data_IF_114007421914
#
_entry.id   IF_114007421914
#
_cell.length_a   1.000
_cell.length_b   1.000
_cell.length_c   1.000
_cell.angle_alpha   90.00
_cell.angle_beta   90.00
_cell.angle_gamma   90.00
#
_symmetry.space_group_name_H-M   'P 1'
#
loop_
_entity.id
_entity.type
_entity.pdbx_description
1 polymer ?
#
# COMPACT_ATOMS: atom_id res chain seq x y z
N UNK A 1 -22.60 13.73 48.57
CA UNK A 1 -22.25 14.75 47.83
C UNK A 1 -23.28 14.12 46.46
N UNK A 2 -24.26 14.81 45.92
CA UNK A 2 -24.18 15.02 44.32
C UNK A 2 -24.36 13.81 43.73
N UNK A 3 -25.86 13.07 43.17
CA UNK A 3 -26.84 13.44 42.38
C UNK A 3 -26.86 12.77 41.13
N UNK A 4 -27.29 11.85 41.05
CA UNK A 4 -28.64 11.26 40.34
C UNK A 4 -28.46 11.17 38.85
N UNK A 5 -29.09 10.24 37.87
CA UNK A 5 -29.66 10.10 36.81
C UNK A 5 -29.88 10.93 35.86
N UNK A 6 -29.55 10.99 34.30
CA UNK A 6 -30.69 10.68 33.49
C UNK A 6 -30.71 9.54 32.56
N UNK A 7 -31.90 9.43 31.67
CA UNK A 7 -31.90 8.70 30.47
C UNK A 7 -32.62 9.01 29.07
N UNK A 8 -32.51 7.61 27.87
CA UNK A 8 -33.20 7.76 27.21
C UNK A 8 -33.98 9.17 26.21
N UNK A 9 -33.92 9.15 25.44
CA UNK A 9 -35.23 9.89 24.03
C UNK A 9 -35.37 10.18 23.45
N UNK A 10 -35.12 10.63 22.42
CA UNK A 10 -36.57 11.39 21.57
C UNK A 10 -36.34 12.64 21.06
N UNK A 11 -36.27 12.63 19.26
CA UNK A 11 -36.75 14.13 18.61
C UNK A 11 -35.35 14.94 18.26
N UNK A 12 -35.90 15.84 17.12
CA UNK A 12 -36.44 16.44 15.76
C UNK A 12 -35.50 16.09 14.94
N UNK A 13 -36.29 16.36 13.67
CA UNK A 13 -35.53 16.96 11.94
C UNK A 13 -35.61 18.62 12.39
N UNK A 14 -35.14 19.22 11.44
CA UNK A 14 -34.51 19.32 9.91
C UNK A 14 -33.56 20.35 10.18
N UNK A 15 -32.16 20.80 8.92
CA UNK A 15 -32.91 21.76 8.63
C UNK A 15 -31.64 21.83 7.01
N UNK A 16 -32.75 21.11 5.91
CA UNK A 16 -32.14 21.58 4.76
C UNK A 16 -31.87 23.05 4.26
N UNK A 17 -30.26 23.30 3.84
CA UNK A 17 -29.80 24.25 3.40
C UNK A 17 -29.69 24.45 1.46
N UNK A 18 -30.79 25.16 1.10
CA UNK A 18 -30.95 25.19 -0.55
C UNK A 18 -30.13 25.96 -1.02
N UNK A 19 -29.81 26.13 -2.55
CA UNK A 19 -28.55 26.81 -2.84
C UNK A 19 -28.26 28.57 -3.29
N UNK A 20 -26.70 28.47 -2.76
CA UNK A 20 -26.93 29.99 -3.21
C UNK A 20 -26.93 30.91 -4.65
N UNK A 21 -27.70 31.95 -4.96
CA UNK A 21 -28.80 32.28 -5.91
C UNK A 21 -27.27 33.08 -6.98
N UNK A 22 -27.45 32.45 -8.62
CA UNK A 22 -25.96 33.01 -9.03
C UNK A 22 -26.67 34.41 -9.81
N UNK A 23 -26.23 35.44 -8.97
CA UNK A 23 -26.65 36.88 -9.78
C UNK A 23 -26.01 36.67 -10.90
N UNK A 24 -26.42 37.03 -12.15
CA UNK A 24 -25.72 37.33 -13.40
C UNK A 24 -26.39 39.02 -13.47
N UNK A 25 -25.32 39.82 -13.57
CA UNK A 25 -25.00 41.31 -13.81
C UNK A 25 -25.14 41.47 -15.05
N UNK A 26 -26.10 41.47 -16.16
CA UNK A 26 -25.72 41.95 -17.55
C UNK A 26 -25.60 43.12 -18.12
N UNK A 27 -25.10 43.39 -18.75
CA UNK A 27 -24.49 44.60 -19.39
C UNK A 27 -25.63 45.37 -20.36
N UNK A 28 -25.65 46.66 -20.65
CA UNK A 28 -26.55 46.85 -21.59
C UNK A 28 -25.84 47.86 -22.65
N UNK A 29 -25.29 47.64 -23.94
CA UNK A 29 -25.22 49.11 -24.88
C UNK A 29 -26.27 49.19 -25.68
N UNK A 30 -26.43 50.57 -25.55
CA UNK A 30 -26.63 51.44 -26.80
C UNK A 30 -28.33 51.55 -26.93
N UNK A 31 -28.92 52.72 -26.96
CA UNK A 31 -29.51 53.59 -28.41
C UNK A 31 -29.72 54.86 -27.73
N UNK A 32 -29.51 56.01 -28.77
CA UNK A 32 -29.51 56.86 -29.89
C UNK A 32 -30.57 58.15 -29.25
N UNK A 33 -29.95 59.48 -28.80
CA UNK A 33 -30.49 60.73 -29.22
C UNK A 33 -31.72 61.49 -29.19
N UNK A 34 -31.35 62.28 -28.47
CA UNK A 34 -31.49 64.26 -28.74
C UNK A 34 -31.10 64.85 -27.16
N UNK A 35 -31.37 66.29 -27.23
CA UNK A 35 -31.21 67.44 -28.13
C UNK A 35 -30.65 68.84 -26.70
N UNK A 36 -29.38 69.84 -27.49
CA UNK A 36 -29.68 71.38 -27.04
C UNK A 36 -29.30 71.67 -25.74
N UNK A 37 -28.63 72.34 -25.31
CA UNK A 37 -28.15 73.61 -24.82
C UNK A 37 -26.72 74.16 -24.99
N UNK A 38 -26.82 75.28 -25.36
CA UNK A 38 -25.21 76.33 -25.29
C UNK A 38 -24.99 76.38 -24.01
N UNK A 39 -23.63 76.88 -23.75
CA UNK A 39 -22.88 78.29 -23.90
C UNK A 39 -21.54 78.36 -23.59
N UNK A 40 -20.96 79.41 -24.36
CA UNK A 40 -19.83 79.74 -24.23
C UNK A 40 -19.19 80.15 -23.06
N UNK A 41 -17.46 80.24 -22.90
CA UNK A 41 -16.35 81.50 -22.68
C UNK A 41 -15.50 80.72 -23.16
N UNK A 42 -14.64 81.83 -23.90
CA UNK A 42 -13.11 82.03 -23.81
C UNK A 42 -12.55 83.32 -23.14
N UNK A 43 -11.52 83.96 -22.44
CA UNK A 43 -10.03 83.48 -23.21
C UNK A 43 -9.66 84.44 -22.34
N UNK A 44 -8.03 84.78 -21.62
CA UNK A 44 -6.70 83.96 -22.07
C UNK A 44 -5.32 84.79 -21.28
N UNK A 45 -4.69 83.62 -21.48
CA UNK A 45 -3.03 83.79 -21.02
C UNK A 45 -2.22 84.81 -20.28
N UNK A 46 -0.99 84.68 -19.74
CA UNK A 46 0.21 85.31 -19.45
C UNK A 46 0.97 84.71 -18.62
N UNK A 47 2.66 84.96 -19.56
CA UNK A 47 3.44 84.87 -19.04
C UNK A 47 4.52 83.32 -19.18
N UNK A 48 5.67 83.50 -19.53
CA UNK A 48 6.44 81.90 -19.38
C UNK A 48 8.13 83.27 -19.02
N UNK A 49 8.84 82.40 -18.08
CA UNK A 49 10.26 81.31 -18.20
C UNK A 49 10.14 80.81 -16.87
N UNK A 50 9.17 80.39 -16.16
CA UNK A 50 9.57 79.35 -15.12
C UNK A 50 8.49 78.04 -15.42
N UNK A 51 7.75 77.86 -16.91
CA UNK A 51 7.26 76.81 -17.11
C UNK A 51 8.32 75.92 -17.66
N UNK A 52 9.17 76.51 -18.11
CA UNK A 52 10.13 75.49 -18.66
C UNK A 52 11.22 74.36 -17.80
N UNK A 53 11.16 74.86 -16.66
CA UNK A 53 12.22 74.08 -15.47
C UNK A 53 11.04 73.36 -14.95
N UNK A 54 10.00 73.80 -14.49
CA UNK A 54 8.98 73.30 -13.79
C UNK A 54 8.07 71.99 -15.07
N UNK A 55 8.52 72.25 -16.29
CA UNK A 55 8.27 70.74 -16.95
C UNK A 55 9.19 69.68 -17.34
N UNK A 56 10.22 69.93 -17.04
CA UNK A 56 11.57 69.33 -17.16
C UNK A 56 11.30 68.52 -15.52
N UNK A 57 11.23 69.25 -14.62
CA UNK A 57 10.99 68.36 -12.94
C UNK A 57 9.66 67.14 -13.09
N UNK A 58 8.41 67.50 -14.16
CA UNK A 58 7.51 67.11 -14.00
C UNK A 58 7.73 65.57 -14.97
N UNK A 59 8.28 65.99 -15.81
CA UNK A 59 8.86 65.14 -17.21
C UNK A 59 9.98 63.77 -16.17
N UNK A 60 10.29 64.37 -15.08
CA UNK A 60 11.43 63.81 -14.37
C UNK A 60 11.06 62.51 -13.41
N UNK A 61 9.89 62.94 -13.01
CA UNK A 61 8.50 62.55 -11.81
C UNK A 61 7.90 61.58 -12.66
N UNK A 62 7.20 61.80 -13.72
CA UNK A 62 6.52 60.58 -14.25
C UNK A 62 7.57 59.50 -15.06
N UNK A 63 8.81 59.83 -15.01
CA UNK A 63 9.36 58.87 -15.76
C UNK A 63 9.81 57.83 -14.56
N UNK A 64 9.87 58.27 -13.47
CA UNK A 64 10.05 57.87 -12.00
C UNK A 64 9.19 56.86 -11.85
N UNK A 65 7.78 57.64 -11.90
CA UNK A 65 6.40 57.03 -11.36
C UNK A 65 6.28 55.59 -12.10
N UNK A 66 6.68 55.49 -13.63
CA UNK A 66 6.20 54.70 -14.90
C UNK A 66 7.42 53.66 -14.53
N UNK A 67 8.71 53.92 -14.18
CA UNK A 67 9.98 53.23 -13.91
C UNK A 67 9.37 52.24 -12.40
N UNK A 68 8.95 52.80 -11.33
CA UNK A 68 8.38 52.16 -10.06
C UNK A 68 7.22 51.14 -10.86
N UNK A 69 6.23 51.62 -11.43
CA UNK A 69 4.78 50.69 -11.87
C UNK A 69 5.44 49.73 -12.60
N UNK A 70 6.77 49.65 -13.48
CA UNK A 70 7.02 48.70 -14.78
C UNK A 70 7.55 47.80 -13.35
N UNK A 71 8.38 47.51 -12.17
CA UNK A 71 8.98 47.05 -11.52
C UNK A 71 8.02 46.34 -10.63
N UNK A 72 6.76 46.87 -10.51
CA UNK A 72 6.01 46.63 -9.41
C UNK A 72 4.44 45.87 -10.57
N UNK A 73 4.54 45.82 -11.29
CA UNK A 73 4.14 44.51 -12.61
C UNK A 73 5.32 43.71 -12.48
N UNK A 74 6.27 44.16 -12.84
CA UNK A 74 7.17 42.99 -13.02
C UNK A 74 7.30 41.94 -12.09
N UNK A 75 7.31 42.14 -10.49
CA UNK A 75 6.89 41.13 -9.30
C UNK A 75 5.91 40.98 -9.53
N UNK A 76 4.58 41.29 -9.22
CA UNK A 76 3.14 41.19 -9.71
C UNK A 76 3.30 39.25 -10.73
N UNK A 77 3.93 39.82 -11.70
CA UNK A 77 4.29 38.66 -12.84
C UNK A 77 5.18 37.25 -12.07
N UNK A 78 6.08 37.46 -11.35
CA UNK A 78 7.10 36.72 -11.22
C UNK A 78 6.45 36.31 -9.57
N UNK A 79 5.32 36.56 -8.74
CA UNK A 79 4.98 36.21 -7.53
C UNK A 79 3.60 34.89 -8.80
N UNK A 80 2.41 35.60 -9.76
CA UNK A 80 2.25 35.10 -10.23
C UNK A 80 2.96 33.41 -10.50
N UNK A 81 4.15 33.35 -11.47
CA UNK A 81 4.65 32.68 -11.91
C UNK A 81 4.93 31.71 -10.60
N UNK A 82 5.63 31.96 -9.36
CA UNK A 82 5.76 31.15 -8.28
C UNK A 82 4.24 30.34 -7.80
N UNK A 83 3.06 31.18 -7.84
CA UNK A 83 2.22 30.53 -7.16
C UNK A 83 1.60 29.15 -8.43
N UNK A 84 2.05 29.19 -9.59
CA UNK A 84 1.98 28.38 -10.43
C UNK A 84 2.63 27.49 -10.54
N UNK A 85 4.29 27.48 -10.12
CA UNK A 85 5.27 26.45 -9.64
C UNK A 85 4.52 25.58 -8.34
N UNK A 86 4.61 26.61 -7.05
CA UNK A 86 3.57 26.03 -5.85
C UNK A 86 2.49 24.85 -6.23
N UNK A 87 1.75 25.19 -6.90
CA UNK A 87 0.82 24.73 -7.34
C UNK A 87 1.20 23.29 -8.13
N UNK A 88 1.54 23.46 -8.75
CA UNK A 88 2.65 22.01 -9.53
C UNK A 88 3.01 21.31 -8.62
N UNK A 89 4.14 21.79 -7.90
CA UNK A 89 4.42 21.07 -7.05
C UNK A 89 3.75 20.51 -5.80
N UNK A 90 2.85 21.21 -5.71
CA UNK A 90 1.76 20.18 -4.32
C UNK A 90 1.01 19.29 -5.09
N UNK A 91 0.71 19.23 -6.39
CA UNK A 91 -0.03 18.22 -6.96
C UNK A 91 1.04 16.97 -7.30
N UNK A 92 1.98 17.41 -7.66
CA UNK A 92 3.15 16.45 -7.27
C UNK A 92 3.52 16.11 -6.12
N UNK A 93 3.57 16.51 -5.10
CA UNK A 93 3.41 16.24 -3.80
C UNK A 93 2.28 15.41 -3.24
N UNK A 94 1.26 15.75 -3.89
CA UNK A 94 0.13 14.94 -3.25
C UNK A 94 -0.33 13.34 -4.18
N UNK A 95 -0.08 13.73 -5.36
CA UNK A 95 0.76 12.21 -6.53
C UNK A 95 0.92 10.92 -5.71
N UNK A 96 2.31 11.53 -5.62
CA UNK A 96 3.21 10.88 -4.38
C UNK A 96 2.77 10.05 -3.29
N UNK A 97 2.61 11.03 -2.16
CA UNK A 97 2.13 11.00 -0.71
C UNK A 97 0.71 9.45 -1.43
N UNK A 98 -0.25 9.80 -2.27
CA UNK A 98 -1.63 8.95 -2.88
C UNK A 98 -0.38 7.41 -3.28
N UNK A 99 0.48 7.48 -3.75
CA UNK A 99 0.98 6.37 -4.18
C UNK A 99 1.77 5.36 -3.47
N UNK A 100 2.67 5.98 -2.01
CA UNK A 100 3.19 5.69 -0.92
C UNK A 100 2.17 4.89 -0.28
N UNK A 101 0.72 5.75 -0.47
CA UNK A 101 -0.10 5.19 0.79
C UNK A 101 -0.65 4.25 0.56
N UNK A 102 -1.11 3.87 -1.12
CA UNK A 102 -1.25 2.80 -1.41
C UNK A 102 -0.21 1.33 -1.69
N UNK A 103 0.80 2.05 -1.67
CA UNK A 103 2.05 0.64 -1.57
C UNK A 103 1.94 0.35 -0.39
N UNK A 104 2.09 1.51 0.87
CA UNK A 104 2.04 0.98 2.28
C UNK A 104 0.81 0.24 2.34
N UNK A 105 -0.71 0.45 2.21
CA UNK A 105 -1.51 -0.94 2.46
C UNK A 105 -1.77 -1.80 1.40
N UNK A 106 -0.63 -1.91 0.27
CA UNK A 106 -0.32 -3.56 -0.57
C UNK A 106 0.61 -4.10 0.62
N UNK A 107 1.37 -3.23 0.99
CA UNK A 107 2.15 -4.35 1.97
C UNK A 107 1.85 -4.46 3.00
N UNK A 108 1.34 -3.80 3.70
CA UNK A 108 0.46 -4.07 4.83
C UNK A 108 -0.37 -5.15 4.68
N UNK A 109 -1.06 -5.32 3.98
CA UNK A 109 -2.24 -6.50 3.19
C UNK A 109 -1.75 -7.94 2.89
N UNK A 110 -0.57 -7.62 2.22
CA UNK A 110 0.33 -8.90 1.72
C UNK A 110 1.08 -9.34 3.14
N UNK A 111 1.93 -8.70 3.79
CA UNK A 111 2.06 -9.52 5.55
C UNK A 111 0.74 -9.97 6.06
N UNK A 112 -0.14 -9.21 6.15
CA UNK A 112 -1.14 -10.28 6.57
C UNK A 112 -1.83 -11.11 6.15
N UNK A 113 -1.69 -11.39 5.18
CA UNK A 113 -2.39 -12.78 4.11
C UNK A 113 -0.60 -14.00 4.12
N UNK A 114 0.44 -13.29 4.81
CA UNK A 114 1.86 -14.18 4.82
C UNK A 114 1.96 -14.70 6.37
N UNK A 115 1.13 -13.65 7.46
CA UNK A 115 1.05 -13.72 8.60
C UNK A 115 0.13 -14.26 9.19
N UNK A 116 -0.87 -14.75 8.85
CA UNK A 116 -2.32 -15.16 9.16
C UNK A 116 -2.13 -16.87 10.08
N UNK A 117 -2.41 -16.73 11.21
CA UNK A 117 -1.92 -17.47 11.91
C UNK A 117 -2.58 -19.27 10.91
N UNK A 118 -1.66 -19.49 10.04
CA UNK A 118 -2.14 -20.89 9.14
C UNK A 118 -2.27 -21.92 10.40
N UNK A 119 -3.14 -22.27 10.69
CA UNK A 119 -3.19 -23.42 11.56
C UNK A 119 -2.20 -24.38 10.86
N UNK A 120 -0.98 -24.94 11.90
CA UNK A 120 0.34 -26.05 11.48
C UNK A 120 -0.65 -27.15 10.72
N UNK A 121 0.01 -27.36 8.84
CA UNK A 121 -0.05 -28.29 8.29
C UNK A 121 -0.70 -29.24 9.01
N UNK A 122 -1.56 -30.55 8.72
CA UNK A 122 -1.33 -31.97 9.31
C UNK A 122 -0.13 -32.81 9.41
N UNK A 123 0.78 -31.70 7.78
CA UNK A 123 1.89 -32.63 8.14
C UNK A 123 3.08 -32.49 9.02
N UNK A 124 3.02 -30.88 9.59
CA UNK A 124 3.93 -30.21 10.40
C UNK A 124 3.52 -30.52 12.27
N UNK A 125 2.40 -31.34 12.18
CA UNK A 125 1.86 -31.90 13.66
C UNK A 125 2.98 -33.10 14.27
N UNK A 126 3.37 -32.62 15.42
CA UNK A 126 4.34 -33.50 15.90
C UNK A 126 3.55 -34.81 16.04
N UNK A 127 4.13 -35.94 15.80
CA UNK A 127 3.65 -37.30 15.89
C UNK A 127 4.88 -37.91 16.49
N UNK A 128 4.12 -39.18 17.20
CA UNK A 128 5.23 -39.88 18.14
C UNK A 128 5.84 -41.07 17.04
N UNK A 129 6.95 -41.05 16.76
CA UNK A 129 7.95 -42.05 15.75
C UNK A 129 7.92 -43.10 16.59
N UNK A 130 7.98 -44.03 15.73
CA UNK A 130 8.38 -45.52 16.11
C UNK A 130 10.05 -45.69 16.54
N UNK A 131 10.64 -46.74 17.13
CA UNK A 131 11.86 -46.62 17.70
C UNK A 131 12.73 -46.88 16.61
N UNK A 132 12.44 -47.82 15.84
CA UNK A 132 13.41 -47.98 14.45
C UNK A 132 13.71 -46.82 13.52
N UNK A 133 12.90 -45.93 13.49
CA UNK A 133 12.74 -44.21 12.44
C UNK A 133 13.81 -43.84 13.35
N UNK A 134 13.37 -43.62 15.21
CA UNK A 134 14.28 -42.80 16.10
C UNK A 134 15.94 -43.41 15.78
N UNK A 135 15.80 -44.38 16.42
CA UNK A 135 16.84 -45.09 16.16
C UNK A 135 18.22 -44.79 14.86
N UNK A 136 17.34 -44.29 13.46
CA UNK A 136 18.28 -43.72 12.20
C UNK A 136 18.63 -42.83 12.29
N UNK A 137 17.97 -42.23 13.30
CA UNK A 137 18.12 -40.53 12.86
C UNK A 137 18.84 -39.90 14.34
N UNK A 138 19.23 -40.83 15.22
CA UNK A 138 20.20 -40.51 16.27
C UNK A 138 19.13 -39.87 17.21
N UNK A 139 17.76 -40.14 17.28
CA UNK A 139 17.01 -39.50 18.31
C UNK A 139 16.38 -40.82 19.28
N UNK A 140 16.48 -39.91 20.11
CA UNK A 140 15.51 -40.69 21.98
C UNK A 140 13.77 -41.42 21.10
N UNK A 141 13.69 -42.86 21.57
CA UNK A 141 12.35 -43.34 21.85
C UNK A 141 11.60 -42.71 22.24
N UNK A 142 10.60 -43.05 21.44
CA UNK A 142 9.49 -42.04 21.52
C UNK A 142 9.70 -40.32 21.67
N UNK A 143 10.35 -39.73 21.19
CA UNK A 143 10.70 -38.43 20.74
C UNK A 143 9.48 -38.20 19.41
N UNK A 144 8.57 -36.97 19.99
CA UNK A 144 7.59 -36.35 18.80
C UNK A 144 8.21 -35.92 17.72
N UNK A 145 8.11 -36.16 16.21
CA UNK A 145 8.37 -34.86 15.38
C UNK A 145 7.48 -35.05 13.83
N UNK A 146 7.12 -33.68 13.37
CA UNK A 146 6.47 -33.48 12.30
C UNK A 146 6.71 -34.60 11.13
N UNK A 147 6.00 -35.28 10.56
CA UNK A 147 6.64 -35.80 9.14
C UNK A 147 7.23 -35.17 8.29
N UNK A 148 7.30 -33.93 7.71
CA UNK A 148 8.10 -33.07 7.07
C UNK A 148 9.77 -33.07 7.51
N UNK A 149 9.85 -32.91 8.87
CA UNK A 149 11.03 -32.98 9.30
C UNK A 149 12.02 -34.24 9.31
N UNK A 150 11.05 -35.26 9.57
CA UNK A 150 11.64 -36.77 9.48
C UNK A 150 12.20 -36.80 7.27
N UNK A 151 10.79 -36.63 6.76
CA UNK A 151 11.55 -36.71 5.06
C UNK A 151 12.46 -35.73 4.88
N UNK A 152 12.68 -34.77 5.39
CA UNK A 152 13.67 -34.18 5.38
C UNK A 152 14.81 -34.51 6.10
N UNK A 153 15.15 -35.07 7.18
CA UNK A 153 16.60 -35.94 7.65
C UNK A 153 16.59 -36.87 6.77
N UNK A 154 15.68 -37.55 6.47
CA UNK A 154 16.29 -39.07 5.54
C UNK A 154 15.98 -38.47 4.09
N UNK A 155 15.62 -37.43 3.24
CA UNK A 155 16.52 -36.76 2.19
C UNK A 155 17.73 -36.24 2.10
N UNK A 156 18.19 -35.74 3.39
CA UNK A 156 19.47 -35.24 3.81
C UNK A 156 20.68 -36.93 3.69
N UNK A 157 19.87 -37.82 4.70
CA UNK A 157 21.00 -38.77 4.68
C UNK A 157 21.13 -39.10 3.20
N UNK A 158 20.02 -39.69 2.13
CA UNK A 158 19.72 -40.08 0.48
C UNK A 158 20.80 -38.85 0.14
N UNK A 159 21.03 -37.81 -0.02
CA UNK A 159 22.16 -36.83 -0.39
C UNK A 159 23.59 -36.96 -0.07
N UNK A 160 23.73 -37.11 1.03
CA UNK A 160 25.05 -37.45 1.51
C UNK A 160 25.66 -38.53 1.81
N UNK A 161 24.89 -39.82 1.43
CA UNK A 161 25.24 -40.95 0.90
C UNK A 161 25.26 -41.15 -0.53
N UNK A 162 24.82 -39.85 -1.39
CA UNK A 162 24.75 -40.34 -3.14
C UNK A 162 24.14 -41.36 -3.20
N UNK A 163 22.86 -41.89 -2.29
CA UNK A 163 22.01 -43.00 -2.82
C UNK A 163 21.28 -42.72 -4.22
N UNK A 164 21.11 -41.07 -4.52
CA UNK A 164 20.31 -41.22 -5.90
C UNK A 164 20.84 -41.76 -7.34
N UNK A 165 20.17 -42.70 -8.03
CA UNK A 165 20.58 -42.83 -8.92
C UNK A 165 21.08 -42.17 -10.34
N UNK A 166 22.27 -42.11 -10.32
CA UNK A 166 23.01 -41.17 -11.44
C UNK A 166 21.99 -41.21 -13.17
N UNK A 167 21.15 -42.19 -13.13
CA UNK A 167 20.97 -41.92 -14.66
C UNK A 167 19.31 -41.19 -14.59
N UNK A 168 18.89 -42.01 -13.05
CA UNK A 168 17.27 -40.96 -13.07
C UNK A 168 16.94 -40.58 -11.88
N UNK A 169 17.56 -39.55 -11.42
CA UNK A 169 17.63 -39.11 -10.07
C UNK A 169 16.27 -39.09 -9.38
N UNK A 170 14.89 -39.80 -9.86
CA UNK A 170 14.08 -39.48 -9.44
C UNK A 170 13.74 -40.94 -8.35
N UNK A 171 15.02 -41.68 -8.83
CA UNK A 171 14.87 -43.25 -8.14
C UNK A 171 16.05 -43.27 -7.30
N UNK A 172 15.81 -43.61 -6.28
CA UNK A 172 16.28 -44.08 -4.23
C UNK A 172 17.09 -45.39 -4.29
N UNK A 173 18.72 -45.48 -4.84
CA UNK A 173 18.76 -46.84 -4.85
C UNK A 173 19.23 -46.84 -3.06
N UNK A 174 18.14 -47.48 -2.23
CA UNK A 174 18.62 -47.53 -0.64
C UNK A 174 19.77 -48.43 -0.55
N UNK A 175 20.30 -47.84 1.06
CA UNK A 175 21.54 -49.05 1.44
C UNK A 175 20.74 -49.59 2.19
N UNK A 176 21.46 -50.66 2.80
CA UNK A 176 20.87 -51.61 4.11
C UNK A 176 20.36 -51.14 4.78
N UNK A 177 20.49 -50.07 5.42
CA UNK A 177 19.73 -48.70 6.85
C UNK A 177 18.70 -48.63 6.07
N UNK A 178 18.28 -47.74 5.36
CA UNK A 178 17.60 -47.36 5.13
C UNK A 178 16.07 -48.26 3.93
N UNK A 179 17.03 -49.63 3.82
CA UNK A 179 15.81 -50.48 2.83
C UNK A 179 15.21 -50.75 4.40
N UNK A 180 15.84 -51.13 5.53
CA UNK A 180 15.61 -52.04 6.81
C UNK A 180 14.61 -51.38 7.22
N UNK A 181 14.81 -50.18 7.45
CA UNK A 181 14.22 -48.82 7.79
C UNK A 181 12.55 -49.15 7.28
N UNK A 182 12.56 -48.86 5.99
CA UNK A 182 11.60 -48.63 5.03
C UNK A 182 11.01 -50.47 4.90
N UNK A 183 11.50 -51.44 5.34
CA UNK A 183 10.54 -52.64 4.99
C UNK A 183 10.61 -53.29 4.15
N UNK A 184 11.38 -52.41 2.48
CA UNK A 184 11.14 -52.79 1.75
C UNK A 184 11.52 -53.97 0.47
N UNK A 185 10.97 -54.18 -0.45
CA UNK A 185 11.15 -55.61 -0.90
C UNK A 185 12.35 -55.32 -1.95
N UNK A 186 12.93 -56.31 -2.40
CA UNK A 186 13.84 -56.01 -3.20
C UNK A 186 13.86 -55.97 -4.87
N UNK A 187 12.24 -55.81 -5.17
CA UNK A 187 11.31 -55.98 -5.92
C UNK A 187 11.07 -54.31 -6.26
N UNK A 188 11.29 -53.65 -4.98
CA UNK A 188 10.34 -52.44 -5.47
C UNK A 188 11.18 -50.87 -5.59
N UNK A 189 10.84 -50.30 -6.18
CA UNK A 189 11.05 -48.95 -6.88
C UNK A 189 11.35 -48.10 -5.76
N UNK A 190 12.13 -47.49 -5.13
CA UNK A 190 11.94 -46.73 -3.80
C UNK A 190 12.08 -45.14 -4.87
N UNK A 191 11.55 -43.99 -5.00
CA UNK A 191 11.54 -42.88 -5.57
C UNK A 191 10.56 -42.00 -4.30
N UNK A 192 11.16 -40.77 -4.02
CA UNK A 192 10.73 -39.46 -3.24
C UNK A 192 9.33 -39.38 -3.18
N UNK A 193 8.63 -40.10 -4.77
CA UNK A 193 7.11 -39.98 -4.27
C UNK A 193 6.40 -41.49 -3.29
N UNK A 194 7.48 -41.96 -3.39
CA UNK A 194 6.52 -43.40 -2.75
C UNK A 194 7.27 -43.10 -1.41
N UNK A 195 8.67 -43.01 -1.18
CA UNK A 195 8.82 -42.32 0.51
C UNK A 195 7.99 -42.14 1.30
N UNK A 196 7.12 -41.68 0.95
CA UNK A 196 6.05 -41.69 2.26
C UNK A 196 4.87 -42.30 2.28
N UNK A 197 4.64 -43.07 1.52
CA UNK A 197 3.67 -44.24 1.70
C UNK A 197 4.72 -45.15 2.42
N UNK A 198 6.15 -45.74 2.22
CA UNK A 198 6.81 -46.30 3.11
C UNK A 198 6.81 -46.09 4.30
N UNK A 199 7.09 -44.34 4.87
CA UNK A 199 6.70 -44.10 5.98
C UNK A 199 5.60 -44.33 6.54
N UNK A 200 4.79 -44.31 6.05
CA UNK A 200 3.13 -43.86 7.11
C UNK A 200 3.47 -45.16 8.34
N UNK A 201 3.53 -46.22 7.75
CA UNK A 201 3.54 -47.04 9.54
C UNK A 201 4.70 -46.61 10.56
N UNK A 202 5.11 -45.70 10.22
CA UNK A 202 6.48 -45.50 11.20
C UNK A 202 5.84 -44.77 11.97
N UNK A 203 5.08 -43.76 11.75
CA UNK A 203 4.25 -42.66 12.52
C UNK A 203 2.73 -43.43 13.33
N UNK A 204 2.55 -43.24 14.23
CA UNK A 204 1.57 -43.67 15.27
C UNK A 204 0.44 -42.87 14.40
N UNK A 205 -0.82 -43.21 14.23
CA UNK A 205 -1.84 -42.59 14.24
C UNK A 205 -2.82 -41.78 14.55
N UNK A 206 -2.46 -40.87 14.38
CA UNK A 206 -3.24 -40.07 15.33
C UNK A 206 -4.77 -40.46 15.93
N UNK A 207 -4.72 -40.38 17.44
CA UNK A 207 -6.06 -40.75 17.79
C UNK A 207 -7.22 -40.92 17.15
N UNK A 208 -7.54 -39.48 16.89
CA UNK A 208 -9.12 -39.32 16.11
C UNK A 208 -9.20 -40.33 14.85
N UNK A 209 -8.54 -41.54 14.24
CA UNK A 209 -8.53 -42.49 13.63
C UNK A 209 -8.84 -43.71 13.84
N UNK A 210 -8.97 -43.95 14.95
CA UNK A 210 -9.48 -44.87 15.94
C UNK A 210 -10.45 -44.94 16.30
N UNK A 211 -10.91 -43.19 17.13
CA UNK A 211 -12.56 -43.67 17.90
C UNK A 211 -13.26 -43.41 16.87
N UNK A 212 -13.04 -43.55 15.54
CA UNK A 212 -14.20 -43.54 13.93
C UNK A 212 -14.23 -44.96 13.74
N UNK A 213 -13.30 -45.49 14.19
CA UNK A 213 -12.93 -47.30 13.64
C UNK A 213 -14.35 -47.97 14.74
N UNK A 214 -13.98 -47.78 15.63
CA UNK A 214 -14.29 -48.57 16.74
C UNK A 214 -16.04 -47.95 17.11
N UNK A 215 -16.61 -46.96 16.79
CA UNK A 215 -17.54 -46.71 16.78
C UNK A 215 -18.40 -47.12 15.37
N UNK A 216 -17.66 -47.87 14.36
CA UNK A 216 -18.73 -48.54 13.50
C UNK A 216 -18.65 -50.31 13.47
N UNK A 217 -18.12 -50.88 14.09
CA UNK A 217 -18.01 -51.99 14.65
C UNK A 217 -18.93 -53.29 16.02
#
# INVERSE_FOLDING_TARGET
MVRTSKPKSSSDAPVESAPVVNVAVKAPKTVKKAKASATETAVPVVAAPAETAVAAEVDSLEASILEQSTEFNAKLQQLASLISSLKSEYKGLEKKWQRELKAAQKLSSKRKRKSGNRAPSGFVKPTRISDELASFLGKDKGTEMARTAVTRDINAYIRTNNLQDKANGRQINPDAKLAALLKLQKTDVLTYFNLQKYMSPHFAKSVKAEAAAAATA
#
